data_IF_431835953075
#
_entry.id   IF_431835953075
#
_cell.length_a   1.000
_cell.length_b   1.000
_cell.length_c   1.000
_cell.angle_alpha   90.00
_cell.angle_beta   90.00
_cell.angle_gamma   90.00
#
_symmetry.space_group_name_H-M   'P 1'
#
loop_
_entity.id
_entity.type
_entity.pdbx_description
1 polymer ?
#
# COMPACT_ATOMS: atom_id res chain seq x y z
N UNK A 1 0.37 11.68 16.66
CA UNK A 1 -0.34 11.72 15.47
C UNK A 1 -0.69 10.37 15.42
N UNK A 2 -2.10 10.11 14.90
CA UNK A 2 -2.25 8.47 14.84
C UNK A 2 -1.85 8.02 13.44
N UNK A 3 -1.18 7.07 13.15
CA UNK A 3 -0.83 6.11 11.65
C UNK A 3 -1.77 6.31 10.97
N UNK A 4 -3.06 6.13 11.34
CA UNK A 4 -4.51 6.49 10.22
C UNK A 4 -3.97 7.34 9.26
N UNK A 5 -3.58 8.76 10.10
CA UNK A 5 -3.37 9.96 9.11
C UNK A 5 -2.24 10.45 8.70
N UNK A 6 -1.17 9.71 8.93
CA UNK A 6 0.55 9.92 9.15
C UNK A 6 0.57 10.08 7.04
N UNK A 7 1.83 11.06 6.96
CA UNK A 7 1.98 11.94 5.81
C UNK A 7 3.72 12.32 6.13
N UNK A 8 4.67 12.38 5.14
CA UNK A 8 5.89 12.24 5.13
C UNK A 8 6.22 13.65 5.73
N UNK A 9 7.00 13.79 6.18
CA UNK A 9 7.24 15.32 7.44
C UNK A 9 6.21 15.68 7.79
N UNK A 10 5.56 14.50 8.78
CA UNK A 10 4.37 15.09 9.84
C UNK A 10 4.91 14.82 11.07
N UNK A 11 6.31 14.12 11.02
CA UNK A 11 6.19 13.62 12.52
C UNK A 11 8.45 13.65 12.35
N UNK A 12 8.66 14.23 12.94
CA UNK A 12 9.84 14.26 13.10
C UNK A 12 10.43 13.17 14.33
N UNK A 13 11.85 12.11 13.83
CA UNK A 13 12.03 11.13 14.61
C UNK A 13 13.89 10.73 14.50
N UNK A 14 14.44 9.79 15.27
CA UNK A 14 15.56 10.24 15.18
C UNK A 14 15.79 9.31 13.61
N UNK A 15 15.01 7.95 13.90
CA UNK A 15 15.55 6.89 12.55
C UNK A 15 14.90 7.75 11.12
N UNK A 16 14.03 9.08 10.76
CA UNK A 16 13.86 9.99 9.71
C UNK A 16 15.11 10.51 9.79
N UNK A 17 15.30 11.40 10.53
CA UNK A 17 16.81 12.02 10.74
C UNK A 17 17.73 11.15 9.99
N UNK A 18 18.14 9.74 10.24
CA UNK A 18 19.67 9.03 10.08
C UNK A 18 19.30 8.46 8.98
N UNK A 19 18.31 8.45 8.09
CA UNK A 19 18.31 8.79 6.46
C UNK A 19 18.80 9.21 6.28
N UNK A 20 18.89 9.97 6.02
CA UNK A 20 19.45 12.05 5.47
C UNK A 20 21.14 12.19 5.83
N UNK A 21 21.52 11.26 6.97
CA UNK A 21 22.89 11.35 7.20
C UNK A 21 23.93 11.25 6.13
N UNK A 22 24.97 12.05 5.49
CA UNK A 22 25.92 11.74 4.35
C UNK A 22 26.25 10.11 4.67
N UNK A 23 26.30 9.44 3.12
CA UNK A 23 26.74 8.13 3.26
C UNK A 23 25.67 7.37 4.14
N UNK A 24 24.24 7.84 4.28
CA UNK A 24 22.94 7.37 4.97
C UNK A 24 22.42 7.06 4.34
N UNK A 25 20.98 5.91 4.20
CA UNK A 25 20.32 5.50 3.66
C UNK A 25 19.47 6.27 2.28
N UNK A 26 19.35 7.63 2.23
CA UNK A 26 19.22 8.36 1.29
C UNK A 26 20.41 8.76 -0.11
N UNK A 27 21.25 8.60 0.30
CA UNK A 27 22.57 8.95 -0.63
C UNK A 27 22.82 7.29 -1.48
N UNK A 28 22.17 6.25 -0.68
CA UNK A 28 22.88 4.90 -1.21
C UNK A 28 21.34 4.66 -2.04
N UNK A 29 20.23 5.12 -1.53
CA UNK A 29 19.45 5.09 -2.60
C UNK A 29 19.18 5.80 -3.84
N UNK A 30 19.53 6.95 -3.96
CA UNK A 30 20.32 7.80 -5.03
C UNK A 30 20.96 7.15 -5.95
N UNK A 31 22.10 6.92 -5.39
CA UNK A 31 23.27 6.21 -6.40
C UNK A 31 22.74 4.98 -6.99
N UNK A 32 21.86 3.67 -5.96
CA UNK A 32 21.29 2.58 -6.47
C UNK A 32 19.87 3.00 -7.48
N UNK A 33 19.34 4.15 -7.78
CA UNK A 33 18.57 4.26 -8.54
C UNK A 33 18.80 4.83 -10.01
N UNK A 34 20.19 5.66 -9.80
CA UNK A 34 20.80 6.49 -10.55
C UNK A 34 21.58 5.03 -11.70
N UNK A 35 22.11 4.28 -11.18
CA UNK A 35 22.89 2.89 -11.41
C UNK A 35 22.02 2.05 -12.16
N UNK A 36 21.01 1.94 -11.82
CA UNK A 36 19.85 1.24 -12.57
C UNK A 36 19.23 1.43 -13.73
N UNK A 37 19.75 2.46 -13.64
CA UNK A 37 18.82 3.09 -15.46
C UNK A 37 17.68 2.94 -15.56
N UNK A 38 16.73 2.28 -16.98
CA UNK A 38 15.65 2.68 -17.18
C UNK A 38 14.94 0.99 -16.28
N UNK A 39 15.68 0.37 -15.24
CA UNK A 39 15.02 -0.70 -14.40
C UNK A 39 14.32 0.19 -13.09
N UNK A 40 14.73 1.30 -13.17
CA UNK A 40 14.40 2.32 -11.89
C UNK A 40 13.05 2.83 -12.83
N UNK A 41 11.70 3.37 -12.57
CA UNK A 41 11.19 3.80 -13.71
C UNK A 41 11.42 5.59 -13.76
N UNK A 42 11.98 5.93 -12.64
CA UNK A 42 12.61 7.54 -12.11
C UNK A 42 13.71 7.79 -13.27
N UNK A 43 14.37 7.08 -14.11
CA UNK A 43 14.94 6.87 -15.68
C UNK A 43 14.44 6.34 -16.55
N UNK A 44 13.01 5.95 -16.82
CA UNK A 44 12.61 5.55 -17.90
C UNK A 44 12.16 5.88 -18.63
N UNK A 45 11.50 6.26 -20.13
CA UNK A 45 11.07 6.74 -20.94
C UNK A 45 10.13 5.59 -21.42
N UNK A 46 8.81 6.19 -21.70
CA UNK A 46 7.43 5.70 -22.53
C UNK A 46 8.34 5.93 -23.95
N UNK A 47 8.12 4.60 -25.00
CA UNK A 47 8.11 4.94 -26.34
C UNK A 47 9.61 5.00 -26.47
N UNK A 48 10.86 4.81 -25.35
CA UNK A 48 12.21 4.46 -25.45
C UNK A 48 12.13 2.69 -24.69
N UNK A 49 11.84 3.34 -23.25
CA UNK A 49 12.45 1.89 -22.89
C UNK A 49 11.31 0.77 -22.32
N UNK A 50 10.09 1.76 -22.41
CA UNK A 50 8.91 0.30 -22.53
C UNK A 50 7.58 0.80 -23.42
N UNK A 51 6.84 0.33 -23.91
CA UNK A 51 5.93 0.66 -24.89
C UNK A 51 4.89 -0.31 -24.55
N UNK A 52 3.15 0.29 -25.20
CA UNK A 52 2.38 -0.25 -24.68
C UNK A 52 2.04 -1.31 -25.59
N UNK A 53 1.60 -2.45 -25.34
CA UNK A 53 0.86 -3.19 -25.47
C UNK A 53 -0.18 -3.94 -24.95
N UNK A 54 -1.07 -4.31 -26.41
CA UNK A 54 -2.73 -4.35 -26.11
C UNK A 54 -2.65 -5.78 -25.92
N UNK A 55 -3.61 -6.71 -25.45
CA UNK A 55 -3.80 -8.24 -25.29
C UNK A 55 -4.72 -8.15 -26.67
N UNK A 56 -3.58 -9.84 -27.66
CA UNK A 56 -3.97 -10.17 -28.62
C UNK A 56 -5.16 -11.18 -28.79
N UNK A 57 -6.29 -10.58 -27.46
CA UNK A 57 -7.53 -11.06 -27.34
C UNK A 57 -8.45 -10.33 -27.42
N UNK A 58 -9.38 -10.05 -28.93
CA UNK A 58 -9.91 -9.12 -29.92
C UNK A 58 -11.59 -8.83 -28.68
N UNK A 59 -11.74 -9.64 -27.86
CA UNK A 59 -12.76 -8.92 -26.45
C UNK A 59 -12.54 -8.15 -25.70
N UNK A 60 -10.74 -7.56 -25.53
CA UNK A 60 -10.61 -6.94 -24.30
C UNK A 60 -9.57 -5.86 -24.83
N UNK A 61 -10.13 -4.71 -24.73
CA UNK A 61 -9.11 -3.35 -24.66
C UNK A 61 -8.43 -3.01 -24.03
N UNK A 62 -8.01 -3.85 -22.71
CA UNK A 62 -6.77 -3.84 -21.75
C UNK A 62 -5.32 -4.17 -22.72
N UNK A 63 -4.69 -3.08 -21.66
CA UNK A 63 -3.33 -3.31 -21.98
C UNK A 63 -2.02 -3.59 -20.95
N UNK A 64 -0.37 -3.78 -21.61
CA UNK A 64 -0.22 -3.68 -20.25
C UNK A 64 1.25 -3.49 -20.81
N UNK A 65 2.49 -3.23 -20.59
CA UNK A 65 3.90 -2.63 -20.97
C UNK A 65 4.17 -3.89 -21.40
N UNK A 66 5.65 -3.77 -22.26
CA UNK A 66 6.39 -4.29 -22.90
C UNK A 66 7.98 -3.41 -22.93
N UNK A 67 9.07 -4.15 -22.34
CA UNK A 67 10.17 -3.38 -22.52
C UNK A 67 10.76 -4.06 -23.63
N UNK A 68 11.90 -3.02 -24.04
CA UNK A 68 12.70 -3.47 -25.49
C UNK A 68 13.14 -5.05 -25.46
N UNK A 69 12.88 -5.58 -24.38
CA UNK A 69 13.01 -7.29 -24.24
C UNK A 69 12.21 -7.87 -24.95
N UNK A 70 10.98 -7.80 -25.11
CA UNK A 70 9.46 -7.93 -25.90
C UNK A 70 8.99 -8.59 -24.42
N UNK A 71 9.23 -9.05 -23.03
CA UNK A 71 9.11 -9.51 -22.13
C UNK A 71 7.80 -8.07 -21.22
N UNK A 72 6.90 -8.30 -20.43
CA UNK A 72 6.16 -7.36 -19.47
C UNK A 72 7.07 -6.65 -19.16
N UNK A 73 7.48 -5.20 -18.96
CA UNK A 73 7.97 -4.45 -18.67
C UNK A 73 7.84 -4.03 -16.55
N UNK A 74 9.02 -4.51 -16.25
CA UNK A 74 9.00 -4.16 -14.83
C UNK A 74 9.67 -3.17 -14.48
N UNK A 75 9.95 -2.09 -13.40
CA UNK A 75 10.26 -1.07 -13.02
C UNK A 75 10.41 -0.94 -11.51
N UNK A 76 11.43 -1.03 -10.85
CA UNK A 76 11.82 -0.29 -9.44
C UNK A 76 10.83 1.21 -9.30
N UNK A 77 9.90 0.97 -8.19
CA UNK A 77 9.49 2.29 -7.58
C UNK A 77 10.32 2.35 -6.05
N UNK A 78 10.44 3.87 -5.61
CA UNK A 78 10.45 3.58 -4.32
C UNK A 78 9.91 5.21 -3.84
N UNK A 79 9.83 5.03 -2.17
CA UNK A 79 9.04 5.97 -1.50
C UNK A 79 8.55 5.60 0.16
N UNK A 80 7.77 6.38 0.59
CA UNK A 80 7.67 6.42 1.84
C UNK A 80 5.84 5.56 1.74
N UNK A 81 5.87 4.72 2.70
CA UNK A 81 4.28 4.41 2.72
C UNK A 81 3.52 5.54 3.74
N UNK A 82 2.34 6.21 2.90
CA UNK A 82 1.76 7.26 3.86
C UNK A 82 0.23 6.32 4.38
N UNK A 83 -0.46 7.05 5.57
CA UNK A 83 -1.65 6.41 6.45
C UNK A 83 -2.45 6.29 5.60
N UNK A 84 -3.49 5.18 6.24
CA UNK A 84 -4.76 4.95 5.84
C UNK A 84 -5.84 6.14 5.46
N UNK A 85 -5.90 7.02 6.23
CA UNK A 85 -6.60 8.23 5.29
C UNK A 85 -5.98 8.29 4.06
N UNK A 86 -5.23 8.19 3.56
CA UNK A 86 -4.54 8.73 2.14
C UNK A 86 -4.63 7.92 1.28
N UNK A 87 -5.02 6.61 1.55
CA UNK A 87 -5.12 5.44 0.79
C UNK A 87 -4.70 4.32 0.95
N UNK A 88 -3.57 4.13 1.81
CA UNK A 88 -3.44 2.91 2.24
C UNK A 88 -3.94 1.86 2.65
N UNK A 89 -4.55 0.69 2.32
CA UNK A 89 -4.97 -0.11 2.84
C UNK A 89 -4.45 -1.90 3.10
N UNK A 90 -3.51 -1.87 3.97
CA UNK A 90 -2.58 -3.14 4.12
C UNK A 90 -3.74 -4.12 5.01
N UNK A 91 -4.92 -4.02 5.79
CA UNK A 91 -5.59 -4.47 7.00
C UNK A 91 -6.47 -5.69 6.02
N UNK A 92 -7.37 -6.50 6.97
CA UNK A 92 -8.04 -7.70 6.40
C UNK A 92 -9.13 -7.33 5.03
N UNK A 93 -9.68 -6.49 5.12
CA UNK A 93 -10.83 -5.82 4.32
C UNK A 93 -9.86 -5.19 2.48
N UNK A 94 -8.70 -4.86 2.42
CA UNK A 94 -8.33 -4.60 1.51
C UNK A 94 -8.68 -3.73 1.42
N UNK A 95 -8.39 -3.31 -0.27
CA UNK A 95 -9.09 -2.29 -1.19
C UNK A 95 -10.71 -2.17 -1.42
N UNK A 96 -11.30 -3.36 -0.63
CA UNK A 96 -12.91 -3.61 -1.08
C UNK A 96 -13.81 -2.31 -0.54
N UNK A 97 -14.56 -2.16 -1.03
CA UNK A 97 -15.34 -1.29 -1.28
C UNK A 97 -17.13 -1.58 -0.80
N UNK A 98 -17.04 -1.62 0.80
CA UNK A 98 -18.50 -1.87 1.50
C UNK A 98 -19.83 -1.21 0.54
N UNK A 99 -19.59 -0.07 -0.24
CA UNK A 99 -21.13 0.27 -0.38
C UNK A 99 -21.51 1.76 0.26
N UNK A 100 -22.04 2.77 0.49
CA UNK A 100 -22.19 3.54 0.87
C UNK A 100 -23.77 3.44 1.47
N UNK A 101 -24.08 2.48 1.74
CA UNK A 101 -25.76 1.97 2.52
C UNK A 101 -25.30 0.99 3.53
N UNK A 102 -25.01 1.71 5.02
CA UNK A 102 -24.42 1.18 5.86
C UNK A 102 -25.15 -0.02 6.73
N UNK A 103 -26.41 0.08 5.85
CA UNK A 103 -27.44 -0.95 6.52
C UNK A 103 -27.28 -2.30 5.91
N UNK A 104 -26.70 -2.46 4.15
CA UNK A 104 -26.89 -3.24 3.53
C UNK A 104 -25.29 -3.34 3.07
N UNK A 105 -24.12 -3.06 3.74
CA UNK A 105 -22.75 -3.52 3.27
C UNK A 105 -22.51 -4.48 2.54
N UNK A 106 -22.14 -3.80 1.49
CA UNK A 106 -21.20 -5.29 0.37
C UNK A 106 -20.52 -5.77 1.36
N UNK A 107 -21.13 -7.55 0.99
CA UNK A 107 -20.05 -8.48 1.30
C UNK A 107 -18.85 -8.61 1.08
N UNK A 108 -17.59 -9.23 1.68
CA UNK A 108 -15.92 -9.29 1.48
C UNK A 108 -16.80 -11.07 1.38
N UNK A 109 -16.95 -11.84 0.73
CA UNK A 109 -17.53 -13.09 0.80
C UNK A 109 -16.14 -13.66 0.04
N UNK A 110 -16.08 -15.10 -0.20
CA UNK A 110 -15.45 -16.15 -0.86
C UNK A 110 -14.75 -15.83 -2.21
N UNK A 111 -15.94 -15.03 -3.37
CA UNK A 111 -15.13 -14.52 -4.26
C UNK A 111 -15.08 -13.62 -4.74
N UNK A 112 -15.11 -12.35 -3.74
CA UNK A 112 -14.66 -11.08 -3.37
C UNK A 112 -12.99 -10.93 -3.90
N UNK A 113 -12.78 -10.51 -5.02
CA UNK A 113 -11.08 -9.94 -4.95
C UNK A 113 -10.62 -8.49 -4.47
N UNK A 114 -10.36 -8.75 -3.19
CA UNK A 114 -9.98 -7.61 -2.56
C UNK A 114 -8.16 -7.83 -2.45
N UNK A 115 -7.63 -6.71 -2.78
CA UNK A 115 -6.32 -6.37 -2.56
C UNK A 115 -5.61 -5.41 -1.49
N UNK A 116 -4.27 -5.78 -1.48
CA UNK A 116 -3.55 -4.50 -0.52
C UNK A 116 -3.65 -3.39 -1.43
N UNK A 117 -4.02 -2.15 -1.10
CA UNK A 117 -3.23 -0.93 -1.81
C UNK A 117 -2.01 -0.31 -0.60
N UNK A 118 -1.16 0.11 -1.15
CA UNK A 118 -0.11 1.06 -0.40
C UNK A 118 0.17 2.06 -1.78
N UNK A 119 -0.08 3.86 -0.73
CA UNK A 119 0.33 4.33 -1.55
C UNK A 119 1.55 5.00 -0.69
N UNK A 120 2.51 5.63 -1.85
CA UNK A 120 3.68 5.83 -1.37
C UNK A 120 3.45 7.40 -1.90
N UNK A 121 4.52 8.17 -1.06
CA UNK A 121 5.03 9.75 -1.04
C UNK A 121 6.40 9.50 -1.22
N UNK A 122 6.75 11.01 -1.34
CA UNK A 122 8.37 11.25 -1.19
C UNK A 122 8.68 11.82 0.51
N UNK A 123 9.83 10.42 0.01
CA UNK A 123 10.32 10.06 2.12
C UNK A 123 10.46 11.73 2.74
N UNK A 124 10.37 11.21 4.10
CA UNK A 124 10.51 12.14 4.97
C UNK A 124 12.17 12.58 5.42
N UNK A 125 12.40 13.73 5.41
CA UNK A 125 13.35 14.61 5.20
C UNK A 125 14.50 14.21 4.11
N UNK A 126 14.07 13.79 2.96
CA UNK A 126 14.54 13.16 1.46
C UNK A 126 15.54 14.47 1.16
N UNK A 127 16.45 14.09 0.85
CA UNK A 127 17.94 14.86 0.15
C UNK A 127 16.83 15.05 -1.26
N UNK A 128 17.90 16.42 -1.91
CA UNK A 128 17.24 17.22 -3.10
C UNK A 128 17.24 16.15 -3.89
N UNK A 129 18.00 15.07 -4.34
CA UNK A 129 18.78 14.08 -5.40
C UNK A 129 17.82 12.95 -4.80
N UNK A 130 16.78 12.60 -3.74
CA UNK A 130 15.67 11.70 -3.67
C UNK A 130 14.78 12.44 -4.27
N UNK A 131 14.53 13.87 -3.47
CA UNK A 131 13.04 14.23 -4.14
C UNK A 131 13.13 14.54 -5.30
N UNK A 132 14.03 14.58 -6.03
CA UNK A 132 13.95 14.53 -7.45
C UNK A 132 13.97 13.10 -8.46
N UNK A 133 14.19 12.42 -7.84
CA UNK A 133 13.92 11.32 -8.31
C UNK A 133 12.84 10.73 -8.14
N UNK A 134 12.07 10.70 -7.02
CA UNK A 134 10.80 10.39 -6.68
C UNK A 134 9.75 11.12 -7.61
N UNK A 135 10.09 12.20 -7.68
CA UNK A 135 9.12 13.55 -8.30
C UNK A 135 9.46 12.96 -10.09
N UNK A 136 10.60 12.35 -10.38
CA UNK A 136 10.59 11.48 -11.81
C UNK A 136 10.23 10.03 -12.09
N UNK A 137 9.81 9.72 -11.04
CA UNK A 137 8.76 8.58 -11.14
C UNK A 137 7.37 9.00 -11.51
N UNK A 138 6.82 9.91 -10.67
CA UNK A 138 5.65 10.44 -10.65
C UNK A 138 5.48 11.46 -12.63
N UNK A 139 6.78 12.21 -12.80
CA UNK A 139 6.47 12.73 -14.53
C UNK A 139 6.15 11.66 -15.26
N UNK A 140 6.96 10.15 -15.18
CA UNK A 140 6.74 9.14 -16.13
C UNK A 140 5.63 8.21 -16.32
N UNK A 141 5.30 8.01 -14.51
CA UNK A 141 4.03 7.47 -14.78
C UNK A 141 2.54 8.37 -15.46
N UNK A 142 2.62 9.99 -14.97
CA UNK A 142 2.23 10.80 -15.83
C UNK A 142 2.03 10.74 -17.19
N UNK A 143 3.14 10.67 -17.85
CA UNK A 143 3.36 10.64 -19.38
C UNK A 143 2.50 9.57 -19.70
N UNK A 144 2.69 8.60 -19.31
CA UNK A 144 1.64 6.91 -19.50
C UNK A 144 0.12 7.34 -19.44
N UNK A 145 -0.20 8.55 -18.87
CA UNK A 145 -1.57 9.22 -19.12
C UNK A 145 -1.90 9.95 -20.09
N UNK A 146 -1.22 10.74 -19.98
CA UNK A 146 -1.11 11.63 -21.17
C UNK A 146 -0.97 11.39 -22.34
N UNK A 147 0.32 10.30 -22.84
CA UNK A 147 -0.41 9.66 -24.06
C UNK A 147 -1.75 8.92 -24.51
N UNK A 148 -2.26 8.42 -23.73
CA UNK A 148 -3.74 7.92 -24.01
C UNK A 148 -4.77 8.76 -23.82
N UNK A 149 -4.65 9.79 -23.05
CA UNK A 149 -5.03 11.21 -23.31
C UNK A 149 -5.42 11.74 -24.52
N UNK A 150 -4.37 11.94 -25.07
CA UNK A 150 -3.64 12.38 -26.88
C UNK A 150 -4.62 11.48 -27.70
N UNK A 151 -5.00 10.48 -27.67
CA UNK A 151 -5.42 9.13 -28.23
C UNK A 151 -6.94 9.36 -27.94
N UNK A 152 -7.59 9.63 -26.51
CA UNK A 152 -9.04 9.81 -26.57
C UNK A 152 -9.20 11.04 -26.93
N UNK A 153 -8.40 12.08 -27.01
CA UNK A 153 -9.20 14.04 -27.25
C UNK A 153 -9.19 13.85 -28.63
N UNK A 154 -8.14 12.91 -29.58
CA UNK A 154 -7.76 12.91 -31.23
C UNK A 154 -9.18 11.64 -31.28
N UNK A 155 -9.53 10.73 -30.57
CA UNK A 155 -10.95 10.15 -31.21
C UNK A 155 -12.36 10.26 -30.39
N UNK A 156 -12.20 11.54 -29.57
CA UNK A 156 -13.32 12.51 -29.38
C UNK A 156 -14.33 10.93 -28.21
N UNK A 157 -13.06 10.70 -27.66
CA UNK A 157 -13.73 9.29 -26.68
C UNK A 157 -13.86 9.85 -25.64
N UNK A 158 -15.01 9.60 -24.64
CA UNK A 158 -15.11 10.52 -23.33
C UNK A 158 -14.61 9.55 -22.24
N UNK A 159 -13.54 9.44 -21.42
CA UNK A 159 -12.78 8.86 -20.43
C UNK A 159 -12.70 8.92 -19.32
N UNK A 160 -13.44 8.41 -18.00
CA UNK A 160 -12.67 8.59 -16.83
C UNK A 160 -12.28 7.73 -16.35
N UNK A 161 -11.25 8.37 -16.20
CA UNK A 161 -9.48 7.73 -15.63
C UNK A 161 -9.57 7.52 -13.78
N UNK A 162 -8.97 6.31 -13.61
CA UNK A 162 -8.62 5.98 -12.42
C UNK A 162 -6.86 5.75 -12.25
N UNK A 163 -6.39 7.01 -11.95
CA UNK A 163 -5.39 7.02 -12.02
C UNK A 163 -3.85 6.22 -11.29
N UNK A 164 -2.82 6.30 -11.37
CA UNK A 164 -2.03 5.30 -10.69
C UNK A 164 -1.40 6.30 -9.44
N UNK A 165 -0.93 7.92 -9.96
CA UNK A 165 -0.72 9.00 -9.32
C UNK A 165 -1.76 10.06 -9.08
N UNK A 166 -1.63 10.04 -7.72
CA UNK A 166 -2.78 11.13 -7.00
C UNK A 166 -2.25 11.96 -6.32
N UNK A 167 -2.93 13.32 -6.30
CA UNK A 167 -2.91 14.12 -4.62
C UNK A 167 -3.35 13.51 -3.27
N UNK A 168 -2.52 13.96 -2.52
CA UNK A 168 -2.73 13.56 -0.99
C UNK A 168 -3.48 14.42 -0.72
N UNK A 169 -3.69 15.24 -0.75
CA UNK A 169 -4.59 16.51 -0.61
C UNK A 169 -5.65 17.04 -1.82
N UNK A 170 -7.06 17.20 -1.32
CA UNK A 170 -8.01 17.37 -2.40
C UNK A 170 -7.70 18.83 -3.49
N UNK A 171 -6.99 18.83 -4.13
CA UNK A 171 -6.65 20.15 -4.81
C UNK A 171 -5.41 20.32 -4.98
N UNK A 172 -4.69 19.49 -4.25
CA UNK A 172 -3.16 20.10 -4.05
C UNK A 172 -2.60 19.42 -5.83
N UNK A 173 -1.11 19.34 -5.41
CA UNK A 173 -0.07 18.64 -6.42
C UNK A 173 0.17 16.88 -6.47
N UNK A 174 0.20 16.40 -7.51
CA UNK A 174 0.46 15.13 -7.51
C UNK A 174 1.59 14.72 -6.75
N UNK A 175 1.45 14.17 -5.50
CA UNK A 175 2.47 14.27 -4.80
C UNK A 175 2.68 12.62 -3.84
N UNK A 176 2.03 11.47 -4.65
CA UNK A 176 1.72 9.65 -4.34
C UNK A 176 1.63 9.45 -5.47
N UNK A 177 2.36 7.97 -5.30
CA UNK A 177 1.71 6.70 -6.31
C UNK A 177 1.03 5.68 -5.24
N UNK A 178 0.15 5.50 -6.24
CA UNK A 178 -0.88 4.29 -6.17
C UNK A 178 -0.02 2.56 -6.25
N UNK A 179 0.27 1.52 -5.58
CA UNK A 179 1.01 0.59 -5.54
C UNK A 179 -0.44 -0.78 -5.17
N UNK A 180 -0.66 -1.39 -6.14
CA UNK A 180 -1.90 -2.18 -5.94
C UNK A 180 -0.82 -3.50 -5.88
N UNK A 181 -1.23 -4.32 -4.43
CA UNK A 181 -1.16 -5.64 -4.20
C UNK A 181 -1.12 -7.52 -4.99
N UNK A 182 -0.75 -8.09 -4.55
CA UNK A 182 -1.72 -9.24 -5.35
C UNK A 182 -3.16 -9.38 -4.47
N UNK A 183 -3.91 -10.03 -4.99
CA UNK A 183 -4.92 -10.35 -4.02
C UNK A 183 -4.87 -11.29 -2.93
N UNK A 184 -5.55 -10.41 -1.79
CA UNK A 184 -5.35 -11.05 -0.21
C UNK A 184 -5.89 -12.24 -0.22
N UNK A 185 -6.93 -12.54 -0.37
CA UNK A 185 -7.56 -14.25 -0.71
C UNK A 185 -7.99 -15.08 -1.85
N UNK A 186 -7.84 -16.25 -1.37
CA UNK A 186 -8.34 -17.38 -2.65
C UNK A 186 -9.27 -18.43 -1.83
N UNK A 187 -10.01 -18.79 -2.78
CA UNK A 187 -10.56 -20.02 -2.38
C UNK A 187 -9.66 -21.14 -3.27
N UNK A 188 -9.34 -22.50 -2.64
CA UNK A 188 -8.66 -23.50 -3.15
C UNK A 188 -10.31 -23.99 -4.44
N UNK A 189 -9.30 -24.17 -5.23
CA UNK A 189 -9.89 -25.18 -6.25
C UNK A 189 -9.34 -26.27 -5.78
N UNK A 190 -10.53 -27.19 -5.10
CA UNK A 190 -10.31 -28.35 -4.78
C UNK A 190 -10.23 -29.46 -5.97
N UNK A 191 -8.80 -29.99 -6.30
CA UNK A 191 -8.25 -30.96 -7.11
C UNK A 191 -9.24 -31.19 -7.87
N UNK A 192 -9.56 -30.49 -8.43
CA UNK A 192 -10.42 -31.04 -10.30
C UNK A 192 -9.80 -32.23 -11.03
N UNK A 193 -9.42 -33.39 -10.12
CA UNK A 193 -9.02 -34.72 -11.67
C UNK A 193 -9.84 -34.27 -12.35
N UNK A 194 -8.86 -33.75 -13.40
CA UNK A 194 -9.31 -33.24 -14.97
C UNK A 194 -10.47 -33.73 -15.43
N UNK A 195 -11.28 -33.15 -15.65
CA UNK A 195 -11.97 -32.77 -16.48
C UNK A 195 -12.42 -30.90 -17.17
N UNK A 196 -12.12 -30.62 -18.38
CA UNK A 196 -11.97 -29.46 -18.64
C UNK A 196 -13.54 -28.76 -18.70
N UNK A 197 -13.73 -27.58 -18.08
CA UNK A 197 -15.21 -26.64 -18.40
C UNK A 197 -14.54 -25.20 -18.27
N UNK A 198 -13.92 -24.60 -19.47
CA UNK A 198 -13.88 -23.01 -19.15
C UNK A 198 -14.63 -22.01 -18.30
N UNK A 199 -14.09 -21.48 -17.34
CA UNK A 199 -14.17 -20.86 -16.35
C UNK A 199 -13.32 -19.67 -16.40
N UNK A 200 -14.09 -18.20 -16.80
CA UNK A 200 -13.31 -16.89 -17.03
C UNK A 200 -11.94 -16.46 -16.62
N UNK A 201 -11.10 -16.52 -17.55
CA UNK A 201 -9.87 -16.22 -17.67
C UNK A 201 -9.50 -15.11 -16.46
N UNK A 202 -8.96 -15.22 -15.43
CA UNK A 202 -8.10 -14.13 -14.78
C UNK A 202 -6.64 -14.36 -15.62
N UNK A 203 -5.71 -13.16 -15.19
CA UNK A 203 -4.47 -13.04 -15.69
C UNK A 203 -4.23 -14.22 -15.49
N UNK A 204 -2.86 -14.74 -16.80
CA UNK A 204 -2.43 -16.00 -16.40
C UNK A 204 -1.63 -16.30 -14.90
N UNK A 205 -1.97 -17.34 -14.25
CA UNK A 205 -0.96 -17.42 -13.24
C UNK A 205 0.54 -17.62 -13.52
N UNK A 206 1.44 -16.55 -13.63
CA UNK A 206 2.86 -16.11 -13.25
C UNK A 206 3.51 -17.30 -12.55
N UNK A 207 3.71 -18.13 -12.96
CA UNK A 207 4.47 -19.58 -12.54
C UNK A 207 6.00 -18.02 -11.62
N UNK A 208 5.83 -17.61 -10.11
CA UNK A 208 6.92 -16.79 -10.21
C UNK A 208 7.96 -17.83 -10.06
N UNK A 209 9.02 -18.16 -11.05
CA UNK A 209 10.05 -18.88 -11.49
C UNK A 209 11.11 -18.20 -9.70
N UNK A 210 11.20 -18.84 -8.90
CA UNK A 210 12.09 -18.17 -7.86
C UNK A 210 13.74 -18.05 -8.90
N UNK A 211 13.91 -16.97 -8.76
CA UNK A 211 15.33 -16.52 -9.09
C UNK A 211 16.50 -16.86 -7.91
N UNK A 212 16.77 -17.80 -7.72
CA UNK A 212 17.54 -17.94 -6.80
C UNK A 212 19.08 -16.53 -7.13
N UNK A 213 18.95 -15.98 -6.64
CA UNK A 213 20.13 -15.17 -6.49
C UNK A 213 21.24 -15.74 -5.39
N UNK A 214 21.76 -16.85 -5.98
CA UNK A 214 23.22 -17.20 -5.26
C UNK A 214 24.65 -16.89 -5.49
N UNK A 215 24.70 -16.10 -5.06
CA UNK A 215 25.94 -15.23 -5.93
C UNK A 215 27.31 -16.32 -6.03
N UNK A 216 27.55 -15.74 -6.77
CA UNK A 216 28.96 -16.62 -7.58
C UNK A 216 30.17 -16.15 -7.33
N UNK A 217 30.25 -15.99 -6.01
CA UNK A 217 32.05 -15.44 -5.95
C UNK A 217 32.55 -16.92 -5.37
N UNK A 218 33.42 -17.62 -6.58
CA UNK A 218 34.38 -18.16 -6.58
C UNK A 218 35.83 -17.67 -6.90
N UNK A 219 36.45 -17.11 -5.70
CA UNK A 219 37.70 -17.48 -6.10
C UNK A 219 38.40 -18.36 -5.00
N UNK A 220 39.24 -19.29 -4.76
CA UNK A 220 40.36 -20.13 -4.15
C UNK A 220 40.33 -19.68 -2.66
N UNK A 221 40.66 -21.05 -2.05
CA UNK A 221 41.73 -21.66 -1.10
C UNK A 221 41.49 -21.46 0.20
N UNK A 222 41.50 -22.72 1.22
CA UNK A 222 42.27 -23.01 2.15
C UNK A 222 42.38 -23.23 3.26
N UNK A 223 42.69 -24.63 4.09
CA UNK A 223 42.55 -24.78 5.97
C UNK A 223 41.38 -25.01 6.24
N UNK A 224 41.74 -25.58 7.38
CA UNK A 224 40.44 -26.61 8.14
C UNK A 224 40.46 -26.46 9.28
N UNK A 225 39.48 -27.21 9.49
CA UNK A 225 38.60 -28.00 11.24
C UNK A 225 38.81 -26.59 12.57
N UNK A 226 37.88 -26.29 13.05
CA UNK A 226 37.25 -26.09 14.46
C UNK A 226 36.17 -26.65 14.83
N UNK A 227 35.79 -27.81 15.83
CA UNK A 227 34.75 -28.22 15.64
C UNK A 227 34.13 -27.61 16.80
N UNK A 228 33.25 -26.84 16.51
CA UNK A 228 32.47 -25.81 17.70
C UNK A 228 30.66 -26.50 17.73
N UNK A 229 30.61 -26.70 19.21
CA UNK A 229 29.42 -27.50 19.73
C UNK A 229 28.07 -26.46 19.25
N UNK A 230 27.37 -27.48 18.60
CA UNK A 230 25.94 -26.82 18.47
C UNK A 230 25.40 -26.06 19.12
N UNK A 231 25.03 -24.47 19.51
CA UNK A 231 24.46 -23.48 20.54
C UNK A 231 23.16 -23.91 20.31
N UNK A 232 22.44 -24.89 21.46
CA UNK A 232 20.85 -25.39 21.48
C UNK A 232 20.34 -24.36 21.90
N UNK A 233 20.37 -23.26 21.24
CA UNK A 233 19.72 -21.83 21.83
C UNK A 233 19.20 -21.44 20.49
N UNK A 234 18.87 -22.33 19.36
CA UNK A 234 18.31 -21.49 17.82
C UNK A 234 16.73 -21.49 17.88
N UNK A 235 15.95 -20.50 18.79
CA UNK A 235 14.71 -19.99 19.08
C UNK A 235 14.33 -20.67 17.05
N UNK A 236 13.51 -21.58 16.71
CA UNK A 236 12.98 -21.69 15.67
C UNK A 236 11.92 -21.05 14.90
N UNK A 237 13.01 -19.72 14.37
CA UNK A 237 11.95 -18.81 13.47
C UNK A 237 11.24 -19.56 12.44
N UNK A 238 9.80 -19.98 12.66
CA UNK A 238 9.03 -19.92 11.65
C UNK A 238 8.99 -19.56 10.42
N UNK A 239 9.69 -20.12 9.33
CA UNK A 239 10.11 -19.24 7.71
C UNK A 239 8.53 -19.26 7.75
N UNK A 240 7.69 -18.86 7.68
CA UNK A 240 6.58 -18.40 6.74
C UNK A 240 6.58 -18.59 5.09
N UNK A 241 5.92 -19.34 4.62
CA UNK A 241 6.92 -19.77 2.78
C UNK A 241 5.59 -18.43 1.88
N UNK A 242 6.12 -17.63 1.71
CA UNK A 242 5.69 -16.53 0.18
C UNK A 242 4.60 -17.80 -0.50
N UNK A 243 3.38 -16.70 -0.42
CA UNK A 243 2.67 -17.90 -1.04
C UNK A 243 1.81 -19.00 -0.65
N UNK A 244 2.32 -19.13 0.85
CA UNK A 244 1.35 -20.62 1.71
C UNK A 244 -0.28 -19.36 2.19
N UNK A 245 -1.07 -20.10 2.15
CA UNK A 245 -2.88 -20.35 2.21
C UNK A 245 -2.58 -20.37 3.95
N UNK A 246 -3.39 -19.25 4.69
CA UNK A 246 -3.68 -18.85 6.43
C UNK A 246 -4.63 -18.59 6.40
N UNK A 247 -5.50 -18.71 7.44
CA UNK A 247 -6.85 -18.97 8.00
C UNK A 247 -7.33 -17.43 7.99
N UNK A 248 -8.06 -16.92 7.55
CA UNK A 248 -8.21 -15.28 7.59
C UNK A 248 -8.16 -14.96 8.55
N UNK A 249 -9.23 -15.25 9.76
CA UNK A 249 -9.01 -14.88 11.23
C UNK A 249 -7.71 -14.65 11.71
N UNK A 250 -6.96 -14.98 11.43
CA UNK A 250 -5.31 -14.21 12.15
C UNK A 250 -4.71 -13.12 11.21
N UNK A 251 -5.47 -12.31 10.75
CA UNK A 251 -5.45 -10.51 10.43
C UNK A 251 -6.54 -10.08 11.34
N UNK A 252 -5.24 -9.22 12.19
CA UNK A 252 -5.69 -8.49 13.44
C UNK A 252 -6.80 -7.76 13.46
N UNK A 253 -7.76 -6.96 12.22
CA UNK A 253 -8.20 -6.58 11.49
C UNK A 253 -9.79 -7.28 10.74
N UNK A 254 -9.61 -8.64 10.78
CA UNK A 254 -10.57 -9.84 10.45
C UNK A 254 -11.81 -9.68 11.25
N UNK A 255 -12.78 -8.91 10.96
CA UNK A 255 -14.17 -9.49 11.87
C UNK A 255 -15.21 -8.02 11.54
N UNK A 256 -16.60 -8.52 11.97
CA UNK A 256 -18.06 -7.45 11.89
C UNK A 256 -18.13 -8.24 10.90
N UNK A 257 -19.42 -6.96 10.50
CA UNK A 257 -20.36 -7.64 9.25
C UNK A 257 -20.61 -7.49 7.58
N UNK A 258 -19.19 -7.37 8.02
CA UNK A 258 -18.70 -6.91 6.16
C UNK A 258 -17.82 -8.02 5.64
N UNK A 259 -17.39 -9.14 6.56
CA UNK A 259 -16.91 -10.15 6.16
C UNK A 259 -17.50 -12.05 6.31
N UNK A 260 -17.75 -12.21 4.97
CA UNK A 260 -18.72 -12.96 4.68
C UNK A 260 -17.98 -15.00 3.89
N UNK A 261 -16.74 -14.41 4.18
CA UNK A 261 -16.32 -15.72 3.29
C UNK A 261 -15.88 -16.92 4.70
N UNK A 262 -16.06 -17.83 3.83
CA UNK A 262 -16.51 -19.51 4.75
C UNK A 262 -15.03 -20.38 4.19
N UNK A 263 -14.74 -20.23 3.11
CA UNK A 263 -13.59 -21.18 1.92
C UNK A 263 -12.44 -20.28 1.78
N UNK A 264 -12.49 -18.99 1.87
CA UNK A 264 -11.07 -18.24 1.13
C UNK A 264 -9.94 -18.33 2.17
N UNK A 265 -8.81 -18.59 1.71
CA UNK A 265 -7.65 -18.69 2.71
C UNK A 265 -7.11 -17.25 2.46
N UNK A 266 -6.22 -16.41 3.54
CA UNK A 266 -5.37 -15.38 3.16
C UNK A 266 -4.13 -15.76 2.41
N UNK A 267 -3.75 -15.10 1.49
CA UNK A 267 -2.24 -15.36 1.13
C UNK A 267 -1.59 -14.64 1.42
N UNK A 268 0.08 -15.25 1.90
CA UNK A 268 0.87 -14.10 2.21
C UNK A 268 1.58 -13.38 1.46
N UNK A 269 1.59 -12.36 1.21
CA UNK A 269 2.22 -11.54 0.00
C UNK A 269 3.75 -11.77 0.11
N UNK A 270 4.49 -11.48 -0.97
CA UNK A 270 6.06 -10.99 -0.78
C UNK A 270 6.31 -10.04 -0.16
N UNK A 271 5.79 -10.12 0.67
CA UNK A 271 6.78 -8.29 1.44
C UNK A 271 7.47 -9.13 2.61
N UNK A 272 8.64 -8.36 2.59
CA UNK A 272 10.00 -9.05 3.08
C UNK A 272 11.06 -8.00 4.00
N UNK A 273 11.90 -7.72 4.50
CA UNK A 273 12.20 -6.47 5.05
C UNK A 273 13.26 -7.71 4.50
N UNK A 274 14.67 -6.78 4.83
CA UNK A 274 15.97 -7.22 4.86
C UNK A 274 16.31 -8.80 5.62
N UNK A 275 15.74 -8.78 6.58
CA UNK A 275 15.75 -9.85 7.62
C UNK A 275 14.29 -11.21 7.48
N UNK A 276 14.02 -11.18 6.45
CA UNK A 276 12.72 -11.87 5.77
C UNK A 276 11.50 -11.56 6.93
N UNK A 277 11.31 -10.36 7.92
CA UNK A 277 10.19 -10.41 8.42
C UNK A 277 9.09 -9.66 7.72
N UNK A 278 7.83 -9.73 8.22
CA UNK A 278 7.07 -8.98 7.59
C UNK A 278 6.42 -7.47 7.94
N UNK A 279 6.92 -6.48 7.60
CA UNK A 279 6.17 -5.13 8.34
C UNK A 279 6.02 -4.19 7.61
N UNK A 280 4.80 -4.11 7.56
CA UNK A 280 4.89 -2.72 6.55
C UNK A 280 3.87 -2.06 6.72
N UNK A 281 4.38 -0.57 7.03
CA UNK A 281 3.33 0.31 8.19
C UNK A 281 4.03 1.51 7.60
N UNK A 282 3.01 2.43 8.00
CA UNK A 282 3.18 3.99 7.76
C UNK A 282 3.93 4.29 7.96
N UNK A 283 5.04 5.46 7.20
CA UNK A 283 6.70 5.41 8.02
C UNK A 283 7.73 4.95 6.94
N UNK A 284 7.29 3.93 6.67
CA UNK A 284 8.57 2.83 6.26
C UNK A 284 8.69 3.22 4.73
N UNK A 285 10.01 3.18 4.04
CA UNK A 285 10.42 3.37 3.15
C UNK A 285 11.14 1.95 2.33
N UNK A 286 9.81 2.17 1.32
CA UNK A 286 10.17 0.99 0.59
C UNK A 286 10.73 0.96 -0.69
N UNK A 287 11.18 -0.30 -1.41
CA UNK A 287 11.59 -0.39 -3.02
C UNK A 287 10.38 -1.69 -3.08
N UNK A 288 9.49 -1.12 -4.55
CA UNK A 288 8.67 -2.32 -5.31
C UNK A 288 8.99 -2.38 -6.55
N UNK A 289 9.43 -3.90 -6.97
CA UNK A 289 9.47 -4.06 -8.30
C UNK A 289 7.91 -3.82 -8.53
N UNK A 290 7.63 -3.43 -10.05
CA UNK A 290 6.20 -3.20 -9.92
C UNK A 290 6.09 -3.87 -11.59
N UNK A 291 4.67 -4.29 -12.23
CA UNK A 291 4.13 -4.02 -13.58
C UNK A 291 3.21 -3.09 -14.12
N UNK A 292 3.24 -2.64 -14.93
CA UNK A 292 1.84 -1.79 -15.35
C UNK A 292 0.66 -2.76 -15.97
N UNK A 293 -0.38 -2.13 -15.58
CA UNK A 293 -1.41 -2.86 -16.39
C UNK A 293 -2.54 -1.52 -16.59
N UNK A 294 -3.28 -1.35 -17.49
CA UNK A 294 -4.34 -0.75 -18.16
C UNK A 294 -5.95 -1.79 -18.22
N UNK A 295 -6.62 -1.39 -17.48
CA UNK A 295 -8.38 -2.02 -17.17
C UNK A 295 -9.05 -0.91 -17.63
N UNK A 296 -9.57 -1.30 -19.09
CA UNK A 296 -10.53 -0.03 -20.54
C UNK A 296 -11.80 -1.30 -19.56
N UNK A 297 -12.62 -0.71 -19.27
CA UNK A 297 -14.22 -1.07 -18.74
C UNK A 297 -14.79 -0.29 -19.50
N UNK A 298 -15.66 -0.98 -20.90
CA UNK A 298 -16.67 -0.90 -21.45
C UNK A 298 -17.82 -0.07 -20.68
N UNK A 299 -18.15 1.20 -21.19
CA UNK A 299 -19.57 1.92 -20.84
C UNK A 299 -20.78 0.72 -20.57
N UNK A 300 -21.50 0.38 -19.92
CA UNK A 300 -22.90 -0.10 -19.99
C UNK A 300 -24.26 0.18 -20.95
N UNK A 301 -23.93 1.24 -21.13
CA UNK A 301 -25.09 2.60 -22.05
C UNK A 301 -24.24 3.14 -22.88
N UNK A 302 -24.71 3.95 -24.06
CA UNK A 302 -24.35 4.69 -24.70
C UNK A 302 -24.10 5.67 -24.31
N UNK A 303 -24.42 6.08 -23.10
CA UNK A 303 -24.39 7.46 -22.28
C UNK A 303 -22.92 7.70 -21.16
N UNK A 304 -22.62 6.18 -21.04
CA UNK A 304 -21.96 6.29 -20.03
C UNK A 304 -20.44 6.30 -20.56
N UNK A 305 -19.49 6.92 -19.92
CA UNK A 305 -18.15 7.05 -20.45
C UNK A 305 -17.35 5.68 -20.49
N UNK A 306 -16.38 5.65 -20.77
CA UNK A 306 -15.46 4.68 -20.85
C UNK A 306 -14.78 5.01 -19.86
N UNK A 307 -14.72 3.66 -18.78
CA UNK A 307 -13.69 4.33 -17.27
C UNK A 307 -12.23 3.25 -17.51
N UNK A 308 -11.00 3.80 -17.74
CA UNK A 308 -9.85 3.64 -17.93
C UNK A 308 -9.50 3.23 -16.28
N UNK A 309 -8.60 1.97 -16.13
CA UNK A 309 -8.22 1.88 -14.55
C UNK A 309 -6.44 1.58 -15.00
N UNK A 310 -5.68 2.88 -14.13
CA UNK A 310 -4.26 2.39 -13.93
C UNK A 310 -4.05 2.03 -12.84
N UNK A 311 -3.01 0.99 -12.86
CA UNK A 311 -2.50 0.04 -11.99
C UNK A 311 -1.08 -0.40 -12.25
N UNK A 312 -0.42 0.03 -10.90
CA UNK A 312 0.55 -0.31 -10.93
C UNK A 312 0.64 -1.74 -9.86
N UNK A 313 1.07 -2.83 -10.29
CA UNK A 313 0.95 -4.03 -9.61
C UNK A 313 2.24 -4.68 -8.75
N UNK A 314 1.86 -4.94 -7.22
CA UNK A 314 3.37 -5.12 -6.91
C UNK A 314 3.49 -6.33 -7.67
N UNK A 315 4.77 -6.70 -7.79
CA UNK A 315 5.32 -8.17 -8.00
C UNK A 315 6.40 -8.40 -6.94
N UNK A 316 7.51 -7.35 -6.48
CA UNK A 316 8.23 -8.04 -4.96
C UNK A 316 8.28 -6.38 -4.27
N UNK A 317 8.03 -6.29 -3.41
CA UNK A 317 8.62 -5.12 -1.97
C UNK A 317 9.06 -5.64 -1.01
N UNK A 318 10.24 -4.88 -0.79
CA UNK A 318 11.35 -4.51 -0.19
C UNK A 318 11.63 -3.65 1.20
N UNK A 319 11.80 -3.47 2.72
CA UNK A 319 11.92 -2.92 2.98
C UNK A 319 13.39 -1.93 3.09
N UNK A 320 13.83 -0.89 3.01
CA UNK A 320 14.91 -0.16 2.73
C UNK A 320 14.92 0.21 4.44
N UNK A 321 13.93 0.92 5.01
CA UNK A 321 14.38 1.61 6.28
C UNK A 321 12.93 1.12 7.04
N UNK A 322 13.02 1.23 8.39
CA UNK A 322 11.84 0.31 8.98
C UNK A 322 11.54 1.96 9.46
N UNK A 323 10.60 2.21 10.19
CA UNK A 323 9.46 3.20 10.76
C UNK A 323 9.52 2.47 12.05
N UNK A 324 9.66 3.84 13.24
CA UNK A 324 9.47 4.21 14.70
C UNK A 324 7.57 4.91 14.97
N UNK A 325 7.06 4.77 13.76
CA UNK A 325 5.31 5.73 13.11
C UNK A 325 4.50 4.62 14.42
N UNK A 326 4.21 4.86 15.36
CA UNK A 326 3.61 4.65 16.58
C UNK A 326 2.26 3.86 15.80
N UNK A 327 1.85 2.52 15.62
CA UNK A 327 0.68 1.94 15.64
C UNK A 327 0.20 1.93 16.82
N UNK A 328 -1.35 1.91 16.77
CA UNK A 328 -2.72 1.70 17.87
C UNK A 328 -2.48 0.17 17.67
N UNK A 329 -2.81 -0.78 17.94
CA UNK A 329 -3.35 -1.61 17.81
C UNK A 329 -5.00 -1.38 16.72
N UNK A 330 -5.38 -2.34 16.32
CA UNK A 330 -6.83 -1.97 15.64
C UNK A 330 -7.61 -2.45 16.40
N UNK A 331 -8.29 -1.43 16.92
CA UNK A 331 -9.38 -1.78 18.10
C UNK A 331 -10.62 -2.49 17.55
N UNK A 332 -10.98 -3.42 17.97
CA UNK A 332 -11.64 -4.44 17.12
C UNK A 332 -13.42 -2.95 17.14
N UNK A 333 -14.09 -3.16 16.20
CA UNK A 333 -15.07 -2.39 16.36
C UNK A 333 -16.34 -3.23 16.42
N UNK A 334 -16.51 -2.41 17.99
CA UNK A 334 -17.45 -3.22 18.77
C UNK A 334 -19.00 -2.75 18.63
N UNK A 335 -19.53 -2.79 17.01
CA UNK A 335 -20.51 -2.14 16.49
C UNK A 335 -21.92 -2.56 17.17
N UNK A 336 -22.00 -1.63 17.86
CA UNK A 336 -23.24 -2.14 19.26
C UNK A 336 -23.91 -3.27 19.40
N UNK A 337 -23.41 -3.29 21.18
CA UNK A 337 -24.29 -3.73 22.19
C UNK A 337 -25.60 -4.01 21.71
N UNK A 338 -26.40 -5.01 20.86
CA UNK A 338 -27.11 -5.21 21.05
C UNK A 338 -28.23 -5.67 22.79
N UNK A 339 -28.57 -4.68 23.02
CA UNK A 339 -28.98 -4.66 24.56
C UNK A 339 -30.32 -5.34 24.26
N UNK A 340 -30.36 -7.08 23.84
CA UNK A 340 -31.25 -8.06 24.07
C UNK A 340 -31.56 -8.29 25.62
N UNK A 341 -31.81 -7.66 26.04
CA UNK A 341 -32.32 -7.73 27.87
C UNK A 341 -32.65 -9.20 28.06
N UNK A 342 -32.49 -10.13 27.54
CA UNK A 342 -33.13 -11.32 28.27
C UNK A 342 -32.24 -11.92 29.41
N UNK A 343 -32.63 -11.91 29.99
CA UNK A 343 -32.08 -12.79 31.58
C UNK A 343 -31.95 -13.63 31.46
N UNK A 344 -30.78 -14.51 31.34
CA UNK A 344 -31.08 -16.23 31.82
C UNK A 344 -30.79 -16.27 33.04
N UNK A 345 -31.88 -16.89 33.44
CA UNK A 345 -32.15 -17.55 34.90
C UNK A 345 -31.02 -18.26 34.95
N UNK A 346 -30.20 -18.18 36.26
CA UNK A 346 -29.26 -18.75 36.27
C UNK A 346 -29.25 -20.23 37.37
N UNK A 347 -29.44 -21.09 36.18
CA UNK A 347 -29.49 -22.40 37.21
C UNK A 347 -27.72 -23.10 37.31
N UNK A 348 -26.97 -22.36 37.97
CA UNK A 348 -26.64 -23.43 38.61
C UNK A 348 -25.27 -22.33 39.49
N UNK A 349 -25.17 -23.40 40.62
CA UNK A 349 -24.75 -22.85 41.76
C UNK A 349 -22.66 -23.13 41.99
N UNK A 350 -22.10 -22.71 40.67
CA UNK A 350 -21.19 -23.22 40.47
C UNK A 350 -21.03 -21.48 39.62
N UNK A 351 -21.79 -20.69 39.25
CA UNK A 351 -21.43 -19.63 38.44
C UNK A 351 -21.55 -18.44 39.87
N UNK A 352 -21.96 -18.93 40.98
CA UNK A 352 -22.10 -17.61 42.25
C UNK A 352 -20.48 -17.36 43.16
N UNK A 353 -19.86 -18.49 43.01
CA UNK A 353 -19.04 -18.68 43.81
C UNK A 353 -17.50 -17.84 42.95
N UNK A 354 -17.59 -17.51 41.47
CA UNK A 354 -17.01 -16.37 40.67
C UNK A 354 -17.25 -14.73 40.75
N UNK A 355 -18.64 -14.87 41.40
CA UNK A 355 -18.93 -13.62 41.65
C UNK A 355 -18.34 -12.54 42.41
N UNK A 356 -17.40 -13.72 43.64
CA UNK A 356 -17.18 -13.14 45.03
C UNK A 356 -15.91 -12.91 45.66
N UNK A 357 -14.89 -12.87 44.27
CA UNK A 357 -13.78 -12.66 44.16
C UNK A 357 -13.51 -10.71 43.76
N UNK A 358 -14.18 -10.58 44.92
CA UNK A 358 -13.55 -8.91 45.32
C UNK A 358 -11.74 -8.41 45.11
N UNK A 359 -12.06 -7.10 44.25
CA UNK A 359 -10.37 -6.67 43.30
C UNK A 359 -10.61 -5.29 43.51
N UNK A 360 -10.99 -4.79 44.46
CA UNK A 360 -10.84 -3.33 44.66
C UNK A 360 -10.77 -2.83 46.25
N UNK A 361 -9.47 -2.89 46.78
CA UNK A 361 -9.63 -1.31 48.03
C UNK A 361 -8.05 -1.64 48.59
N UNK A 362 -7.18 -0.86 48.88
CA UNK A 362 -7.00 0.68 49.20
C UNK A 362 -5.49 0.70 49.44
N UNK A 363 -5.53 1.95 49.25
CA UNK A 363 -5.60 3.42 49.14
C UNK A 363 -5.64 4.40 48.17
N UNK A 364 -5.63 5.62 48.09
CA UNK A 364 -5.66 7.22 49.21
C UNK A 364 -4.90 7.81 49.68
N UNK A 365 -4.15 8.76 48.72
CA UNK A 365 -3.77 9.82 49.22
C UNK A 365 -3.02 10.79 48.11
N UNK A 366 -2.95 12.14 48.05
CA UNK A 366 -3.82 13.38 48.55
C UNK A 366 -3.05 14.46 48.48
N UNK A 367 -3.65 15.92 48.28
CA UNK A 367 -2.85 17.38 48.18
C UNK A 367 -2.27 17.50 47.25
N UNK A 368 -1.65 18.97 46.73
CA UNK A 368 -2.52 19.88 46.64
C UNK A 368 -1.54 21.34 46.89
N UNK A 369 -2.22 22.27 46.48
CA UNK A 369 -1.25 23.43 46.03
C UNK A 369 -0.45 23.83 44.82
N UNK A 370 -0.38 24.86 43.87
CA UNK A 370 -1.28 26.22 44.42
C UNK A 370 -0.62 27.68 44.01
N UNK A 371 -0.57 27.83 42.68
CA UNK A 371 -0.05 29.65 42.35
C UNK A 371 -0.45 29.63 40.83
N UNK A 372 -1.51 30.59 40.24
CA UNK A 372 -1.73 31.93 40.51
C UNK A 372 -0.29 32.48 40.04
N UNK A 373 -0.56 33.05 38.71
CA UNK A 373 0.11 34.21 38.30
C UNK A 373 -0.64 35.19 36.95
N UNK A 374 -1.62 36.02 36.52
CA UNK A 374 -1.81 36.91 35.92
C UNK A 374 -0.26 37.68 35.43
N UNK A 375 -0.17 37.87 34.40
CA UNK A 375 -0.23 39.33 33.82
C UNK A 375 -0.26 39.85 32.02
N UNK A 376 -0.44 40.65 31.53
CA UNK A 376 -0.74 41.41 30.01
C UNK A 376 0.44 41.17 29.05
N UNK A 377 0.35 41.18 28.10
CA UNK A 377 -0.60 42.10 27.36
C UNK A 377 -0.12 42.12 25.93
N UNK A 378 -1.21 42.97 25.35
CA UNK A 378 -0.33 43.57 23.66
C UNK A 378 -0.83 42.55 22.72
N UNK A 379 -2.07 43.14 21.84
CA UNK A 379 -2.17 43.27 20.68
C UNK A 379 -1.48 44.17 19.96
N UNK A 380 -0.78 44.56 18.73
CA UNK A 380 -1.90 44.56 17.63
C UNK A 380 -0.38 44.08 16.38
N UNK A 381 -0.42 43.72 15.32
CA UNK A 381 -0.96 44.74 14.14
C UNK A 381 -1.39 43.41 13.26
N UNK A 382 -2.81 43.94 12.40
CA UNK A 382 -3.38 44.16 10.88
C UNK A 382 -2.07 44.64 9.90
N UNK A 383 -1.84 43.49 8.93
CA UNK A 383 -1.39 44.09 7.54
C UNK A 383 -2.12 43.28 6.31
N UNK A 384 -2.59 43.99 5.73
CA UNK A 384 -3.68 43.49 4.55
C UNK A 384 -2.50 43.42 3.45
N UNK A 385 -2.31 42.54 2.55
CA UNK A 385 -1.76 41.91 1.50
C UNK A 385 -2.70 42.22 0.40
N UNK A 386 -2.51 42.98 -0.62
CA UNK A 386 -3.83 43.18 -1.78
C UNK A 386 -3.71 42.20 -2.82
N UNK A 387 -4.80 41.90 -3.61
CA UNK A 387 -5.38 41.38 -4.94
C UNK A 387 -5.23 42.17 -6.22
N UNK A 388 -4.14 41.88 -6.21
CA UNK A 388 -3.93 42.15 -8.52
C UNK A 388 -3.91 40.85 -9.33
N UNK A 389 -5.22 40.26 -9.41
CA UNK A 389 -4.94 39.81 -11.04
C UNK A 389 -4.57 40.52 -12.08
N UNK A 390 -3.73 40.39 -12.88
CA UNK A 390 -4.37 40.72 -14.21
C UNK A 390 -3.99 39.67 -15.09
N UNK A 391 -5.49 39.36 -15.72
CA UNK A 391 -5.60 38.34 -17.09
C UNK A 391 -5.49 38.71 -18.66
N UNK A 392 -4.34 38.51 -19.28
CA UNK A 392 -4.52 38.80 -20.87
C UNK A 392 -4.21 37.38 -21.67
N UNK A 393 -5.62 36.56 -21.78
CA UNK A 393 -5.59 36.07 -22.74
C UNK A 393 -6.06 36.60 -24.35
N UNK A 394 -5.36 36.35 -24.98
CA UNK A 394 -5.03 36.84 -26.09
C UNK A 394 -6.40 35.51 -26.93
N UNK A 395 -7.49 35.44 -27.44
CA UNK A 395 -7.61 34.57 -28.71
C UNK A 395 -7.15 34.72 -29.87
N UNK A 396 -6.75 33.63 -30.40
CA UNK A 396 -6.16 33.70 -31.83
C UNK A 396 -7.93 33.27 -32.38
N UNK A 397 -8.37 33.66 -33.84
CA UNK A 397 -9.67 33.70 -34.44
C UNK A 397 -8.37 33.16 -35.45
N UNK A 398 -8.88 31.95 -35.94
CA UNK A 398 -8.45 31.40 -37.41
C UNK A 398 -9.86 31.28 -38.39
N UNK A 399 -9.42 31.21 -39.39
CA UNK A 399 -10.29 31.22 -40.52
C UNK A 399 -10.36 29.62 -40.77
#
# INVERSE_FOLDING_TARGET
MSHYNYLPNSISTSLFEDRRKPGGIYDKLAEAFVSMGPNAIANAELDQDFFRFNFSEAWSSNYSFRGMDSNQYTANIFGEIVGKAHGTYTGAQGNHFVGNDPTKPKLLDDYTKTKCTIVIACPSFATTAVSDLFYNQICTLSSIRDADKEEEDRAGTDVIPKDMVKALRSGGELDAITLTGPPLYTVLKKDKTSTSDNSFASPAKRNLKKRNFASTVNDHSGAPHNDILPDETAATTLAFPTGAEYDHRLMPDFGGPVFAMKKAKLIQPQWTDIRNELIVQPGTLVVATVCFEVFVMSPKSASESVRKIYHATITSLRVIAESDVIIAPPTPSVSNKKRTSVQPVPSSAAASALASIDWCSTATSSSLSGSDHTLDGEDPSKESFDVTTDGKRKKAKKQ
#
